data_IF_353335003407
#
_entry.id   IF_353335003407
#
_cell.length_a   1.000
_cell.length_b   1.000
_cell.length_c   1.000
_cell.angle_alpha   90.00
_cell.angle_beta   90.00
_cell.angle_gamma   90.00
#
_symmetry.space_group_name_H-M   'P 1'
#
loop_
_entity.id
_entity.type
_entity.pdbx_description
1 polymer ?
#
# COMPACT_ATOMS: atom_id res chain seq x y z
N UNK A 1 -2.58 18.60 -33.16
CA UNK A 1 -1.03 17.71 -32.47
C UNK A 1 -1.01 16.85 -33.05
N UNK A 2 0.00 16.38 -33.97
CA UNK A 2 -0.14 14.90 -35.22
C UNK A 2 -0.41 13.63 -33.96
N UNK A 3 -0.74 12.73 -34.25
CA UNK A 3 -1.09 11.29 -33.65
C UNK A 3 0.33 10.58 -32.92
N UNK A 4 1.51 11.09 -34.14
CA UNK A 4 2.38 10.34 -33.31
C UNK A 4 3.34 11.09 -32.36
N UNK A 5 2.73 12.55 -32.30
CA UNK A 5 3.39 13.18 -30.95
C UNK A 5 2.96 12.70 -29.40
N UNK A 6 1.55 12.74 -29.51
CA UNK A 6 0.76 12.15 -28.55
C UNK A 6 1.04 10.50 -28.08
N UNK A 7 1.27 9.62 -29.15
CA UNK A 7 1.93 8.26 -28.85
C UNK A 7 3.15 8.61 -28.18
N UNK A 8 4.34 9.64 -28.75
CA UNK A 8 5.53 9.49 -28.21
C UNK A 8 5.64 9.69 -26.84
N UNK A 9 4.48 11.04 -26.46
CA UNK A 9 4.86 11.68 -25.40
C UNK A 9 3.79 10.41 -24.28
N UNK A 10 3.26 9.59 -24.51
CA UNK A 10 2.56 8.60 -23.73
C UNK A 10 3.49 6.77 -23.33
N UNK A 11 4.41 7.24 -24.70
CA UNK A 11 5.09 5.88 -24.94
C UNK A 11 6.44 6.56 -23.57
N UNK A 12 6.85 8.08 -23.66
CA UNK A 12 7.69 8.87 -22.76
C UNK A 12 7.67 8.49 -21.88
N UNK A 13 5.83 8.80 -21.10
CA UNK A 13 5.86 8.90 -19.61
C UNK A 13 5.69 7.02 -19.30
N UNK A 14 5.51 6.81 -19.85
CA UNK A 14 5.29 5.09 -19.38
C UNK A 14 6.92 4.44 -19.26
N UNK A 15 7.90 5.05 -19.94
CA UNK A 15 9.38 4.57 -19.93
C UNK A 15 9.57 5.08 -18.10
N UNK A 16 9.65 6.54 -18.46
CA UNK A 16 9.62 7.37 -17.16
C UNK A 16 9.12 6.55 -15.89
N UNK A 17 8.08 6.03 -15.80
CA UNK A 17 7.46 5.88 -14.86
C UNK A 17 7.68 4.27 -14.44
N UNK A 18 8.08 3.60 -15.52
CA UNK A 18 8.59 1.99 -15.15
C UNK A 18 10.19 1.87 -15.68
N UNK A 19 11.12 2.77 -15.82
CA UNK A 19 12.37 2.87 -15.37
C UNK A 19 13.32 2.42 -14.01
N UNK A 20 12.30 3.31 -13.13
CA UNK A 20 13.28 2.95 -12.10
C UNK A 20 12.79 1.51 -11.48
N UNK A 21 11.85 0.93 -11.60
CA UNK A 21 11.14 -0.52 -11.62
C UNK A 21 11.60 -1.50 -12.20
N UNK A 22 12.07 -1.26 -13.79
CA UNK A 22 13.39 -2.04 -14.50
C UNK A 22 14.81 -2.15 -13.90
N UNK A 23 15.13 -1.03 -13.64
CA UNK A 23 16.52 -0.39 -13.12
C UNK A 23 16.89 -1.52 -11.64
N UNK A 24 15.98 -1.43 -10.74
CA UNK A 24 15.53 -2.25 -9.59
C UNK A 24 15.50 -4.15 -9.85
N UNK A 25 15.10 -4.43 -11.00
CA UNK A 25 14.84 -5.58 -11.57
C UNK A 25 16.26 -6.34 -12.03
N UNK A 26 17.02 -5.08 -12.80
CA UNK A 26 18.53 -5.58 -13.43
C UNK A 26 19.00 -5.97 -12.11
N UNK A 27 19.12 -4.47 -11.20
CA UNK A 27 19.70 -4.75 -9.62
C UNK A 27 19.70 -5.85 -9.19
N UNK A 28 18.25 -6.80 -9.05
CA UNK A 28 18.15 -7.56 -8.59
C UNK A 28 18.64 -8.97 -8.62
N UNK A 29 19.01 -9.17 -9.95
CA UNK A 29 20.14 -9.85 -10.60
C UNK A 29 21.34 -9.79 -10.36
N UNK A 30 22.24 -8.87 -9.63
CA UNK A 30 23.60 -8.79 -9.60
C UNK A 30 24.47 -8.73 -8.07
N UNK A 31 25.37 -8.82 -8.43
CA UNK A 31 26.31 -9.08 -6.90
C UNK A 31 26.38 -7.98 -6.06
N UNK A 32 25.97 -6.78 -6.51
CA UNK A 32 26.40 -6.26 -5.95
C UNK A 32 25.86 -5.02 -4.35
N UNK A 33 26.17 -4.60 -3.83
CA UNK A 33 25.38 -4.41 -2.26
C UNK A 33 25.20 -2.65 -2.84
N UNK A 34 25.81 -2.13 -3.54
CA UNK A 34 26.17 -0.66 -3.75
C UNK A 34 25.34 -0.47 -5.06
N UNK A 35 24.01 0.64 -5.16
CA UNK A 35 23.69 0.95 -6.73
C UNK A 35 24.39 1.80 -7.10
N UNK A 36 24.51 1.75 -8.24
CA UNK A 36 25.54 2.48 -9.08
C UNK A 36 26.92 1.59 -9.70
N UNK A 37 27.49 0.08 -9.28
CA UNK A 37 28.33 -0.67 -9.58
C UNK A 37 27.37 -1.83 -9.86
N UNK A 38 27.68 -2.53 -11.75
CA UNK A 38 27.51 -3.80 -11.43
C UNK A 38 28.59 -4.79 -12.10
N UNK A 39 28.62 -5.38 -11.07
CA UNK A 39 29.09 -6.67 -11.00
C UNK A 39 28.43 -7.95 -11.70
N UNK A 40 28.65 -8.41 -12.92
CA UNK A 40 27.80 -9.79 -13.44
C UNK A 40 26.92 -10.08 -12.89
N UNK A 41 25.97 -11.00 -13.68
CA UNK A 41 25.01 -11.99 -12.97
C UNK A 41 24.85 -12.88 -12.20
N UNK A 42 24.71 -12.62 -11.05
CA UNK A 42 23.94 -13.29 -9.83
C UNK A 42 22.50 -13.28 -9.02
N UNK A 43 22.48 -15.02 -8.90
CA UNK A 43 21.17 -14.96 -8.35
C UNK A 43 21.32 -15.17 -6.76
N UNK A 44 22.46 -14.65 -6.25
CA UNK A 44 22.76 -14.85 -4.81
C UNK A 44 21.90 -14.02 -3.93
N UNK A 45 20.89 -13.50 -4.24
CA UNK A 45 20.38 -12.44 -3.60
C UNK A 45 19.02 -13.47 -3.32
N UNK A 46 18.75 -13.81 -4.15
CA UNK A 46 17.44 -14.99 -4.10
C UNK A 46 17.86 -15.79 -3.29
N UNK A 47 19.35 -16.71 -3.15
CA UNK A 47 19.72 -17.79 -2.63
C UNK A 47 19.62 -17.07 -0.91
N UNK A 48 19.99 -16.02 -0.61
CA UNK A 48 19.99 -15.39 0.35
C UNK A 48 18.99 -15.24 0.88
N UNK A 49 18.17 -14.89 0.69
CA UNK A 49 16.47 -14.31 1.16
C UNK A 49 15.88 -15.85 1.48
N UNK A 50 15.83 -17.02 0.15
CA UNK A 50 15.30 -18.14 0.53
C UNK A 50 15.99 -18.95 2.17
N UNK A 51 17.47 -19.11 2.05
CA UNK A 51 18.43 -19.64 2.87
C UNK A 51 18.19 -18.94 4.28
N UNK A 52 18.34 -17.59 4.67
CA UNK A 52 17.86 -16.88 6.34
C UNK A 52 17.36 -16.99 6.48
N UNK A 53 16.93 -17.77 7.56
CA UNK A 53 15.49 -17.97 8.28
C UNK A 53 14.84 -16.37 8.56
N UNK A 54 15.64 -15.45 9.48
CA UNK A 54 15.45 -13.88 9.14
C UNK A 54 14.50 -13.10 8.32
N UNK A 55 15.21 -13.48 7.23
CA UNK A 55 14.31 -12.56 5.71
C UNK A 55 12.98 -13.63 4.96
N UNK A 56 13.06 -14.65 5.98
CA UNK A 56 12.20 -15.74 5.33
C UNK A 56 10.73 -15.24 6.65
N UNK A 57 11.11 -15.27 8.01
CA UNK A 57 10.21 -14.73 8.72
C UNK A 57 9.83 -13.10 8.81
N UNK A 58 10.03 -12.24 8.24
CA UNK A 58 10.41 -11.16 7.84
C UNK A 58 8.92 -11.10 6.71
N UNK A 59 9.12 -12.09 5.49
CA UNK A 59 8.37 -11.87 4.15
C UNK A 59 6.76 -12.84 4.86
N UNK A 60 7.17 -13.76 5.76
CA UNK A 60 5.69 -14.24 5.57
C UNK A 60 5.21 -13.69 6.81
N UNK A 61 5.56 -12.66 7.95
CA UNK A 61 5.36 -11.55 8.55
C UNK A 61 4.28 -10.56 7.79
N UNK A 62 4.96 -9.45 6.64
CA UNK A 62 4.32 -9.20 5.42
C UNK A 62 3.27 -9.87 4.97
N UNK A 63 2.99 -11.09 4.40
CA UNK A 63 2.34 -11.71 3.80
C UNK A 63 0.90 -11.85 4.71
N UNK A 64 1.65 -12.19 6.15
CA UNK A 64 0.25 -12.14 7.06
C UNK A 64 -0.49 -10.67 7.65
N UNK A 65 0.20 -9.83 7.69
CA UNK A 65 -0.28 -8.99 7.91
C UNK A 65 -1.05 -8.17 6.67
N UNK A 66 -0.51 -8.68 5.52
CA UNK A 66 -0.76 -7.65 4.15
C UNK A 66 -2.24 -8.60 3.97
N UNK A 67 -2.87 -9.60 4.02
CA UNK A 67 -3.90 -10.67 4.00
C UNK A 67 -4.58 -10.32 5.57
N UNK A 68 -4.46 -10.14 6.50
CA UNK A 68 -5.07 -10.26 7.77
C UNK A 68 -5.81 -8.49 7.83
N UNK A 69 -4.93 -7.80 7.37
CA UNK A 69 -5.19 -6.27 7.03
C UNK A 69 -6.30 -6.23 6.01
N UNK A 70 -5.98 -6.86 4.85
CA UNK A 70 -6.68 -6.98 3.88
C UNK A 70 -8.63 -7.35 4.01
N UNK A 71 -8.59 -8.17 4.77
CA UNK A 71 -9.79 -9.35 5.34
C UNK A 71 -10.34 -8.06 6.49
N UNK A 72 -9.87 -7.74 7.29
CA UNK A 72 -10.40 -6.68 7.88
C UNK A 72 -11.12 -5.07 7.15
N UNK A 73 -10.14 -4.45 6.60
CA UNK A 73 -10.40 -3.48 5.70
C UNK A 73 -11.69 -3.47 4.96
N UNK A 74 -11.39 -5.12 4.17
CA UNK A 74 -13.14 -5.18 3.22
C UNK A 74 -14.31 -5.65 4.16
N UNK A 75 -14.51 -6.21 5.29
CA UNK A 75 -15.12 -6.57 6.32
C UNK A 75 -15.61 -4.99 6.57
N UNK A 76 -14.88 -4.27 6.98
CA UNK A 76 -15.23 -2.62 7.84
C UNK A 76 -15.93 -1.82 6.71
N UNK A 77 -15.23 -1.81 5.28
CA UNK A 77 -15.50 -0.89 4.23
C UNK A 77 -17.17 -1.60 3.54
N UNK A 78 -16.72 -2.67 3.58
CA UNK A 78 -18.50 -3.02 3.23
C UNK A 78 -19.55 -3.18 3.84
N UNK A 79 -19.36 -3.35 5.58
CA UNK A 79 -20.01 -2.81 6.82
C UNK A 79 -20.24 -1.53 6.85
N UNK A 80 -19.46 -0.60 6.38
CA UNK A 80 -19.52 0.78 6.70
C UNK A 80 -20.39 1.25 4.91
N UNK A 81 -20.27 0.71 4.00
CA UNK A 81 -20.91 0.85 2.91
C UNK A 81 -22.26 0.90 2.93
N UNK A 82 -22.81 -0.54 3.04
CA UNK A 82 -24.00 -1.13 3.19
C UNK A 82 -24.73 0.06 4.41
N UNK A 83 -23.58 0.19 5.69
CA UNK A 83 -24.81 1.30 7.06
C UNK A 83 -25.02 2.57 6.55
N UNK A 84 -23.76 3.07 5.67
CA UNK A 84 -24.00 4.11 4.73
C UNK A 84 -25.47 4.21 4.08
N UNK A 85 -25.67 3.41 3.31
CA UNK A 85 -26.26 3.02 1.91
C UNK A 85 -27.96 3.22 3.04
N UNK A 86 -28.54 2.53 4.08
CA UNK A 86 -29.17 2.40 4.43
C UNK A 86 -29.79 3.62 5.44
N UNK A 87 -28.42 4.67 5.69
CA UNK A 87 -28.84 5.77 6.71
C UNK A 87 -29.57 6.98 6.23
N UNK A 88 -29.68 7.78 6.88
CA UNK A 88 -30.26 9.36 6.79
C UNK A 88 -28.92 9.76 6.03
N UNK A 89 -29.74 10.68 5.13
CA UNK A 89 -29.11 11.20 3.92
C UNK A 89 -27.24 12.15 4.78
N UNK A 90 -27.48 12.62 6.08
CA UNK A 90 -27.13 13.72 6.65
C UNK A 90 -25.66 12.67 7.47
N UNK A 91 -25.97 11.05 8.05
CA UNK A 91 -25.31 10.48 8.54
C UNK A 91 -24.71 9.59 7.03
N UNK A 92 -24.91 9.58 5.95
CA UNK A 92 -24.05 8.94 4.95
C UNK A 92 -23.77 9.81 4.37
N UNK A 93 -23.62 11.15 4.11
CA UNK A 93 -22.68 11.99 3.95
C UNK A 93 -21.44 12.11 4.57
N UNK A 94 -21.91 12.50 5.90
CA UNK A 94 -20.72 12.27 6.86
C UNK A 94 -19.56 10.99 7.02
N UNK A 95 -19.84 9.98 6.60
CA UNK A 95 -19.24 8.81 6.27
C UNK A 95 -18.60 8.45 4.92
N UNK A 96 -19.48 9.12 3.82
CA UNK A 96 -18.92 9.25 2.71
C UNK A 96 -17.51 10.74 2.72
N UNK A 97 -17.54 11.50 3.13
CA UNK A 97 -16.33 12.64 3.38
C UNK A 97 -15.50 12.09 4.37
N UNK A 98 -15.96 11.52 5.28
CA UNK A 98 -14.86 10.85 6.16
C UNK A 98 -14.30 9.61 5.59
N UNK A 99 -14.58 8.75 4.67
CA UNK A 99 -13.76 8.17 3.54
C UNK A 99 -13.07 8.32 2.75
N UNK A 100 -13.70 10.14 2.06
CA UNK A 100 -12.60 10.73 1.21
C UNK A 100 -11.67 10.67 1.60
N UNK A 101 -11.02 11.34 2.99
CA UNK A 101 -10.19 12.25 3.62
C UNK A 101 -8.78 11.19 3.41
N UNK A 102 -8.56 10.03 3.72
CA UNK A 102 -7.39 9.08 3.31
C UNK A 102 -7.19 9.20 1.92
N UNK A 103 -8.15 9.22 0.96
CA UNK A 103 -7.96 8.80 -0.76
C UNK A 103 -7.03 10.48 -0.76
N UNK A 104 -7.69 11.51 -0.35
CA UNK A 104 -7.10 12.65 -0.98
C UNK A 104 -5.63 13.11 -0.57
N UNK A 105 -5.16 12.36 0.66
CA UNK A 105 -4.30 12.68 1.35
C UNK A 105 -2.89 11.70 1.15
N UNK A 106 -1.60 11.88 1.01
CA UNK A 106 -0.72 11.18 0.51
C UNK A 106 -0.53 9.92 1.69
N UNK A 107 -0.81 8.95 1.46
CA UNK A 107 -1.28 7.31 2.06
C UNK A 107 0.44 7.59 3.37
N UNK A 108 1.28 7.66 3.22
CA UNK A 108 2.29 8.18 3.79
C UNK A 108 2.11 9.08 5.47
N UNK A 109 1.33 10.14 4.99
CA UNK A 109 1.26 11.06 5.72
C UNK A 109 -0.04 10.42 6.35
N UNK A 110 -1.05 9.72 5.99
CA UNK A 110 -1.91 9.46 6.66
C UNK A 110 -1.50 7.92 7.84
N UNK A 111 -0.83 7.29 7.05
CA UNK A 111 -0.10 6.15 7.82
C UNK A 111 0.64 6.26 8.76
N UNK A 112 1.60 7.26 8.61
CA UNK A 112 2.49 7.60 9.89
C UNK A 112 1.87 8.42 11.13
N UNK A 113 0.70 9.28 10.71
CA UNK A 113 -0.01 10.06 11.66
C UNK A 113 -0.88 9.67 12.53
N UNK A 114 -1.19 7.95 11.95
CA UNK A 114 -1.88 7.15 13.08
C UNK A 114 -1.07 6.13 13.41
N UNK A 115 0.32 5.81 13.13
CA UNK A 115 1.13 5.53 13.89
C UNK A 115 1.51 6.47 15.20
N UNK A 116 1.85 7.32 14.96
CA UNK A 116 2.43 8.53 15.98
C UNK A 116 0.98 8.62 16.76
N UNK A 117 -0.01 8.21 16.55
CA UNK A 117 -1.72 8.65 17.38
C UNK A 117 -1.35 7.49 18.19
N UNK A 118 -1.69 6.01 17.90
CA UNK A 118 -1.56 4.90 18.68
C UNK A 118 -0.70 4.87 19.59
N UNK A 119 0.55 5.33 19.20
CA UNK A 119 1.79 5.16 20.08
C UNK A 119 2.18 6.21 20.78
N UNK A 120 1.61 7.61 21.13
CA UNK A 120 1.74 8.77 21.42
C UNK A 120 0.36 8.99 22.67
N UNK A 121 -0.55 8.65 21.71
CA UNK A 121 -1.91 9.23 22.72
C UNK A 121 -2.69 7.93 23.42
N UNK A 122 -2.58 6.60 22.66
CA UNK A 122 -3.06 5.22 23.21
C UNK A 122 -1.87 4.39 23.92
N UNK A 123 -0.99 4.85 23.98
CA UNK A 123 0.40 4.09 24.73
C UNK A 123 0.65 3.06 23.86
N UNK A 124 0.37 2.79 22.76
CA UNK A 124 0.67 1.28 22.36
C UNK A 124 2.09 1.00 21.58
N UNK A 125 2.67 -0.07 22.41
CA UNK A 125 3.86 -0.07 22.04
C UNK A 125 4.54 -0.04 20.29
N UNK A 126 6.19 0.32 20.65
CA UNK A 126 6.25 0.01 18.83
C UNK A 126 6.84 -0.91 18.41
N UNK A 127 6.96 -1.97 19.31
CA UNK A 127 6.79 -3.30 18.97
C UNK A 127 6.04 -3.76 18.56
N UNK A 128 4.40 -3.63 18.65
CA UNK A 128 3.49 -3.80 18.50
C UNK A 128 2.91 -4.19 16.77
N UNK A 129 2.66 -5.03 16.13
CA UNK A 129 2.46 -4.92 15.03
C UNK A 129 1.04 -3.83 14.94
N UNK A 130 -0.08 -4.00 15.37
CA UNK A 130 -1.48 -2.83 15.89
C UNK A 130 -1.21 -1.61 15.12
N UNK A 131 -0.09 -0.91 15.54
CA UNK A 131 -0.02 0.22 14.49
C UNK A 131 0.07 0.22 13.07
N UNK A 132 0.92 -1.26 12.53
CA UNK A 132 0.66 -1.47 11.47
C UNK A 132 -0.25 -1.81 10.63
N UNK A 133 -1.37 -2.70 11.43
CA UNK A 133 -2.46 -3.22 11.01
C UNK A 133 -3.49 -1.66 10.76
N UNK A 134 -3.73 -1.41 11.96
CA UNK A 134 -4.60 -0.28 12.07
C UNK A 134 -4.31 0.60 10.58
N UNK A 135 -2.58 0.79 10.85
CA UNK A 135 -2.70 1.90 9.12
C UNK A 135 -3.02 1.48 8.27
N UNK A 136 -2.75 -0.16 7.87
CA UNK A 136 -3.55 -0.95 6.37
C UNK A 136 -4.80 -0.63 6.59
N UNK A 137 -5.22 -0.90 7.42
CA UNK A 137 -7.11 -1.25 7.54
C UNK A 137 -7.47 0.28 6.79
N UNK A 138 -6.59 1.72 7.63
CA UNK A 138 -7.51 2.93 7.79
C UNK A 138 -7.10 3.22 5.98
N UNK A 139 -5.91 2.97 5.68
CA UNK A 139 -5.85 3.20 4.32
C UNK A 139 -6.59 2.43 3.20
N UNK A 140 -7.22 1.29 3.44
CA UNK A 140 -7.21 0.20 2.62
C UNK A 140 -9.40 0.03 2.38
N UNK A 141 -9.71 0.69 3.97
CA UNK A 141 -10.92 0.59 4.08
C UNK A 141 -11.80 1.58 3.25
N UNK A 142 -11.54 3.17 2.56
CA UNK A 142 -11.93 3.30 1.93
C UNK A 142 -12.07 3.38 0.53
N UNK A 143 -11.01 2.39 0.23
CA UNK A 143 -11.36 1.74 -1.35
C UNK A 143 -12.06 0.99 -1.59
N UNK A 144 -12.07 0.14 -0.93
CA UNK A 144 -13.06 -1.07 -0.33
C UNK A 144 -14.86 -0.11 -0.44
N UNK A 145 -15.00 0.60 0.24
CA UNK A 145 -16.57 1.91 0.24
C UNK A 145 -16.66 2.11 -0.90
N UNK A 146 -16.01 2.67 -1.19
CA UNK A 146 -16.03 3.50 -3.20
C UNK A 146 -16.03 2.44 -3.97
N UNK A 147 -15.59 1.02 -3.57
CA UNK A 147 -15.85 -0.35 -4.64
C UNK A 147 -17.61 -0.56 -4.49
N UNK A 148 -17.82 -1.05 -3.47
CA UNK A 148 -19.06 -1.25 -2.83
C UNK A 148 -20.38 -0.51 -3.05
N UNK A 149 -20.19 0.97 -2.34
CA UNK A 149 -21.31 1.94 -2.76
C UNK A 149 -21.77 1.83 -4.25
N UNK A 150 -21.22 1.74 -5.50
CA UNK A 150 -22.12 1.53 -6.33
C UNK A 150 -23.03 0.65 -6.90
N UNK A 151 -22.59 -0.46 -6.42
CA UNK A 151 -23.37 -1.87 -6.39
C UNK A 151 -24.45 -1.88 -5.47
N UNK A 152 -24.80 -0.74 -4.80
CA UNK A 152 -25.89 -0.67 -3.35
C UNK A 152 -26.91 0.23 -3.95
#
# INVERSE_FOLDING_TARGET
MKKGFRVAFIILMLVILYLPILILAVYSFTDSANIGTIHGFSVQNYITLFTKPELADMIWGTVLLAVGSALIATLLGTLGAIGAFYSKKLASGLVSAMNQVPVVNADVVTGFSICILLIVVFGVSKESYVPLVVGHVVLSAPFVYLSVVPKL
#
